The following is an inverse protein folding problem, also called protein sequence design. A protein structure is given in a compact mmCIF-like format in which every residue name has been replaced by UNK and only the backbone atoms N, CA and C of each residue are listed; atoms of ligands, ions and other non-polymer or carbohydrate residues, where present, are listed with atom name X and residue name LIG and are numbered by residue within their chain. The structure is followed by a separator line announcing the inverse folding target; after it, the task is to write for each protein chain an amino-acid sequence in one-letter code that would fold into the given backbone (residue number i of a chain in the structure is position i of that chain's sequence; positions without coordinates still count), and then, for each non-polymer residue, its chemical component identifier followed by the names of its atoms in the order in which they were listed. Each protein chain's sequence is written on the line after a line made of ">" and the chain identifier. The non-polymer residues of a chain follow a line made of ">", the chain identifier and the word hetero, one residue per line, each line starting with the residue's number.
data_IF_428790278010
#
_entry.id   IF_428790278010
#
_cell.length_a   1.000
_cell.length_b   1.000
_cell.length_c   1.000
_cell.angle_alpha   90.00
_cell.angle_beta   90.00
_cell.angle_gamma   90.00
#
_symmetry.space_group_name_H-M   'P 1'
#
loop_
_entity.id
_entity.type
_entity.pdbx_description
1 polymer ?
#
# COMPACT_ATOMS: atom_id res chain seq x y z
N UNK A 1 -5.54 16.23 7.04
CA UNK A 1 -4.53 14.86 6.98
C UNK A 1 -4.65 14.13 8.35
N UNK A 2 -4.80 12.43 8.13
CA UNK A 2 -5.01 11.81 9.06
C UNK A 2 -4.03 11.23 9.63
N UNK A 3 -3.36 11.20 10.96
CA UNK A 3 -2.00 10.41 11.49
C UNK A 3 -2.76 9.33 11.98
N UNK A 4 -1.75 7.42 11.39
CA UNK A 4 -2.92 6.58 12.11
C UNK A 4 -1.57 5.80 12.66
N UNK A 5 -1.55 5.45 13.85
CA UNK A 5 -0.25 4.70 14.35
C UNK A 5 -1.13 3.13 15.23
N UNK A 6 0.04 2.10 14.88
CA UNK A 6 -0.02 1.10 15.31
C UNK A 6 -1.56 0.13 15.50
N UNK A 7 -1.78 0.34 14.08
CA UNK A 7 -3.01 -0.28 13.84
C UNK A 7 -3.34 -1.59 13.13
N UNK A 8 -4.04 -2.44 13.06
CA UNK A 8 -4.33 -3.63 12.18
C UNK A 8 -5.54 -3.30 11.42
N UNK A 9 -5.82 -3.35 10.49
CA UNK A 9 -6.80 -3.57 9.67
C UNK A 9 -6.88 -5.10 9.19
N UNK A 10 -7.97 -5.84 9.49
CA UNK A 10 -8.20 -7.14 9.63
C UNK A 10 -9.21 -7.15 8.56
N UNK A 11 -9.57 -8.30 7.75
CA UNK A 11 -10.88 -8.46 6.74
C UNK A 11 -11.30 -7.56 6.29
N UNK A 12 -10.71 -5.97 6.25
CA UNK A 12 -11.64 -4.76 5.78
C UNK A 12 -11.57 -4.63 4.27
N UNK A 13 -13.14 -4.17 3.80
CA UNK A 13 -13.01 -3.89 2.32
C UNK A 13 -12.95 -2.25 2.73
N UNK A 14 -11.37 -2.00 2.38
CA UNK A 14 -10.83 -0.41 2.29
C UNK A 14 -10.91 -0.31 0.16
N UNK A 15 -12.03 -0.36 0.00
CA UNK A 15 -11.79 -0.34 -2.11
C UNK A 15 -11.77 1.08 -1.88
N UNK A 16 -11.23 1.86 -2.64
CA UNK A 16 -11.35 3.15 -3.01
C UNK A 16 -11.12 4.11 -1.94
N UNK A 17 -10.69 3.67 -0.96
CA UNK A 17 -10.01 4.36 0.32
C UNK A 17 -9.09 5.86 -0.26
N UNK A 18 -9.43 6.51 0.33
CA UNK A 18 -8.26 7.95 0.00
C UNK A 18 -7.58 8.31 1.14
N UNK A 19 -6.13 8.06 1.06
CA UNK A 19 -5.09 7.90 2.15
C UNK A 19 -4.26 9.56 1.83
N UNK A 20 -4.66 9.59 1.17
CA UNK A 20 -4.00 10.99 0.44
C UNK A 20 -3.34 12.00 1.54
N UNK A 21 -2.00 12.01 1.43
CA UNK A 21 -1.75 13.19 2.61
C UNK A 21 -1.82 12.89 4.26
N UNK A 22 -1.88 11.23 4.04
CA UNK A 22 -1.81 10.73 5.54
C UNK A 22 -0.96 10.41 5.97
N UNK A 23 -0.45 10.33 7.39
CA UNK A 23 0.93 9.34 7.39
C UNK A 23 0.13 8.46 8.08
N UNK A 24 1.24 7.31 7.85
CA UNK A 24 0.94 5.74 8.60
C UNK A 24 2.18 5.28 9.07
N UNK A 25 1.85 5.01 10.43
CA UNK A 25 3.22 4.31 11.14
C UNK A 25 2.78 2.94 11.79
N UNK A 26 3.75 1.86 11.02
CA UNK A 26 3.19 0.73 11.99
C UNK A 26 1.83 0.15 11.62
N UNK A 27 1.31 0.47 10.54
CA UNK A 27 -0.02 0.38 10.13
C UNK A 27 0.03 -1.24 9.35
N UNK A 28 -0.36 -2.33 9.79
CA UNK A 28 -1.13 -3.89 8.91
C UNK A 28 -2.38 -3.65 8.39
N UNK A 29 -1.97 -3.95 7.06
CA UNK A 29 -3.14 -4.37 6.26
C UNK A 29 -3.19 -5.56 5.93
N UNK A 30 -4.23 -6.31 6.84
CA UNK A 30 -4.53 -7.99 6.39
C UNK A 30 -5.34 -8.45 5.97
N UNK A 31 -5.28 -9.04 5.09
CA UNK A 31 -6.33 -9.75 4.01
C UNK A 31 -7.42 -8.79 3.91
N UNK A 32 -6.96 -7.50 3.76
CA UNK A 32 -7.88 -6.14 3.31
C UNK A 32 -7.72 -6.30 1.78
N UNK A 33 -9.21 -5.61 0.98
CA UNK A 33 -9.72 -5.51 -0.09
C UNK A 33 -9.32 -3.64 -0.14
N UNK A 34 -7.70 -3.52 -1.15
CA UNK A 34 -7.29 -2.35 -0.72
C UNK A 34 -7.56 -1.73 -2.41
N UNK A 35 -8.47 -2.50 -3.07
CA UNK A 35 -8.58 -1.86 -4.70
C UNK A 35 -8.45 -0.23 -4.88
N UNK A 36 -8.08 -0.45 -5.90
CA UNK A 36 -8.47 1.13 -6.53
C UNK A 36 -7.90 2.18 -5.16
N UNK A 37 -7.09 1.94 -4.35
CA UNK A 37 -7.24 2.77 -3.23
C UNK A 37 -5.92 3.75 -3.41
N UNK A 38 -6.08 5.29 -2.65
CA UNK A 38 -5.19 6.64 -3.16
C UNK A 38 -3.65 6.30 -1.83
N UNK A 39 -2.84 6.31 -2.35
CA UNK A 39 -1.60 6.47 -1.48
C UNK A 39 -0.66 7.74 -1.78
N UNK A 40 -1.04 8.16 -2.48
CA UNK A 40 -0.43 9.04 -3.10
C UNK A 40 -0.19 10.35 -2.13
N UNK A 41 1.11 10.76 -2.13
CA UNK A 41 2.16 11.58 -1.17
C UNK A 41 1.29 11.38 0.43
N UNK A 42 1.52 10.05 0.65
CA UNK A 42 1.57 8.89 2.06
C UNK A 42 2.22 8.54 2.40
N UNK A 43 2.57 9.17 3.69
CA UNK A 43 4.10 8.22 4.65
C UNK A 43 3.68 7.19 4.59
N UNK A 44 4.66 6.09 4.48
CA UNK A 44 4.10 5.00 4.99
C UNK A 44 5.34 4.45 5.65
N UNK A 45 5.33 5.12 7.00
CA UNK A 45 6.69 4.22 7.64
C UNK A 45 6.19 2.73 8.33
N UNK A 46 6.94 1.87 8.00
CA UNK A 46 6.67 0.54 8.68
C UNK A 46 5.11 -0.07 8.16
N UNK A 47 4.60 -0.03 7.26
CA UNK A 47 3.66 -0.20 6.77
C UNK A 47 3.85 -1.41 6.06
N UNK A 48 2.57 -2.48 6.57
CA UNK A 48 2.49 -3.94 5.70
C UNK A 48 1.57 -3.92 4.81
N UNK A 49 1.27 -4.18 3.50
CA UNK A 49 0.43 -4.52 2.35
C UNK A 49 -0.11 -6.14 1.98
N UNK A 50 1.10 -6.82 3.21
CA UNK A 50 1.45 -8.06 2.31
C UNK A 50 -0.12 -8.67 2.81
N UNK A 51 -0.72 -9.41 1.61
CA UNK A 51 -1.31 -10.55 1.61
C UNK A 51 -2.71 -9.87 1.08
N UNK A 52 -2.83 -8.19 1.29
CA UNK A 52 -4.06 -7.40 0.65
C UNK A 52 -4.29 -7.41 -1.10
N UNK A 53 -5.41 -7.17 -1.19
CA UNK A 53 -5.01 -7.13 -2.48
C UNK A 53 -5.36 -5.46 -3.18
N UNK A 54 -4.43 -5.47 -4.31
CA UNK A 54 -3.93 -3.84 -4.33
C UNK A 54 -4.22 -3.64 -5.71
N UNK A 55 -4.72 -4.16 -6.27
CA UNK A 55 -5.21 -4.15 -7.69
C UNK A 55 -5.53 -2.51 -7.70
N UNK A 56 -4.62 -1.43 -8.68
CA UNK A 56 -5.16 -0.66 -8.80
C UNK A 56 -4.43 0.57 -8.08
N UNK A 57 -3.87 0.18 -6.63
CA UNK A 57 -3.56 1.37 -5.64
C UNK A 57 -2.86 1.89 -6.45
N UNK A 58 -2.67 3.46 -5.94
CA UNK A 58 -2.15 4.66 -6.25
C UNK A 58 -1.04 4.85 -5.27
N UNK A 59 0.43 4.31 -5.40
CA UNK A 59 1.33 4.67 -4.47
C UNK A 59 2.55 5.52 -5.05
N UNK A 60 2.67 6.76 -4.08
CA UNK A 60 3.67 8.28 -5.07
C UNK A 60 5.39 6.97 -4.86
N UNK A 61 5.91 7.27 -5.51
CA UNK A 61 7.52 7.23 -5.65
C UNK A 61 7.91 6.99 -4.35
N UNK A 62 7.83 8.16 -3.63
CA UNK A 62 8.13 8.38 -2.19
C UNK A 62 7.73 7.44 -1.31
N UNK A 63 6.84 7.06 -1.33
CA UNK A 63 6.05 5.93 -0.27
C UNK A 63 6.71 4.77 -0.60
N UNK A 64 7.52 4.26 -1.22
CA UNK A 64 7.83 3.00 -1.05
C UNK A 64 8.94 2.47 0.07
N UNK A 65 9.48 3.61 -0.08
CA UNK A 65 10.92 3.07 1.34
C UNK A 65 9.62 2.69 2.93
N UNK A 66 10.28 1.02 2.76
CA UNK A 66 9.39 0.96 4.39
C UNK A 66 8.28 0.37 4.29
N UNK A 67 7.39 -0.29 3.34
CA UNK A 67 6.42 -1.44 2.97
C UNK A 67 6.98 -2.37 3.13
N UNK A 68 6.29 -3.08 3.23
CA UNK A 68 6.31 -4.63 3.50
C UNK A 68 5.02 -5.28 2.33
N UNK A 69 5.79 -5.81 1.34
CA UNK A 69 4.51 -6.92 0.50
C UNK A 69 5.30 -8.23 0.14
N UNK A 70 4.22 -9.07 -0.44
CA UNK A 70 4.56 -10.40 -1.07
C UNK A 70 5.78 -9.92 -2.30
N UNK A 71 5.81 -11.26 -3.02
CA UNK A 71 6.74 -11.41 -4.19
C UNK A 71 5.92 -10.74 -4.64
N UNK A 72 4.40 -11.33 -4.96
CA UNK A 72 3.64 -10.99 -5.73
C UNK A 72 3.00 -9.53 -6.28
N UNK A 73 2.71 -8.69 -5.29
CA UNK A 73 2.55 -7.57 -4.94
C UNK A 73 3.69 -6.60 -5.55
N UNK A 74 5.05 -6.92 -5.05
CA UNK A 74 6.09 -6.57 -5.46
C UNK A 74 6.42 -6.30 -6.97
N UNK A 75 6.38 -7.53 -8.11
CA UNK A 75 5.94 -7.69 -9.13
C UNK A 75 4.91 -6.93 -9.69
N UNK A 76 3.91 -6.81 -9.15
CA UNK A 76 2.66 -5.66 -9.28
C UNK A 76 2.76 -4.28 -9.92
N UNK A 77 3.56 -3.88 -8.16
CA UNK A 77 3.96 -2.76 -8.19
C UNK A 77 5.28 -2.20 -9.31
N UNK A 78 6.18 -2.86 -9.27
CA UNK A 78 7.05 -2.75 -10.44
C UNK A 78 6.57 -3.00 -11.91
N UNK A 79 5.84 -3.46 -12.30
CA UNK A 79 5.00 -3.24 -13.42
C UNK A 79 4.43 -1.96 -13.55
N UNK A 80 3.95 -1.23 -12.12
CA UNK A 80 2.87 -0.15 -12.31
C UNK A 80 4.24 0.95 -12.74
N UNK A 81 5.72 0.60 -12.13
CA UNK A 81 6.84 1.74 -12.65
C UNK A 81 7.31 2.02 -13.98
N UNK A 82 6.64 1.16 -14.45
CA UNK A 82 6.76 0.80 -16.66
C UNK A 82 8.09 0.55 -16.78
N UNK A 83 8.83 -0.57 -15.69
CA UNK A 83 10.53 -1.16 -16.51
C UNK A 83 9.64 -2.63 -16.59
N UNK A 84 10.42 -3.42 -17.11
CA UNK A 84 10.16 -4.71 -17.39
C UNK A 84 11.08 -5.57 -16.63
N UNK A 85 10.55 -6.95 -16.47
CA UNK A 85 11.08 -8.02 -15.35
C UNK A 85 11.30 -8.98 -16.74
N UNK A 86 12.52 -9.04 -16.79
CA UNK A 86 12.92 -10.29 -17.20
C UNK A 86 13.86 -11.08 -16.32
N UNK A 87 13.68 -12.54 -16.57
CA UNK A 87 14.56 -13.45 -16.04
C UNK A 87 15.78 -13.82 -16.61
#
# INVERSE_FOLDING_TARGET
>A
FANVKNVLFLDCDLERCDFLGATLESVIFRNCNLKDSQFSQTKLKGVSLKDSDITGITIGRDSFEGITVNTGQALYLASGLGFRIED
#
